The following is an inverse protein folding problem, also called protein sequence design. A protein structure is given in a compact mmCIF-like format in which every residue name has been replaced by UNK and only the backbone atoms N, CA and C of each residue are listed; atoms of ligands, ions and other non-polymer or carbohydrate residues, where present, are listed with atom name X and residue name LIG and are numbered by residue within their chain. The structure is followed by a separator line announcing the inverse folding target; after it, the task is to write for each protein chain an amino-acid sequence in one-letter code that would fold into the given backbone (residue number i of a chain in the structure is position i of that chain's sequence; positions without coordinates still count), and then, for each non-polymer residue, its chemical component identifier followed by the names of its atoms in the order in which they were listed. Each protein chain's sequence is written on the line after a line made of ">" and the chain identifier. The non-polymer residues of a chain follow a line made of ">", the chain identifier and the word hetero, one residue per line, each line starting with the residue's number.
data_IF_030127720681
#
_entry.id   IF_030127720681
#
_cell.length_a   1.000
_cell.length_b   1.000
_cell.length_c   1.000
_cell.angle_alpha   90.00
_cell.angle_beta   90.00
_cell.angle_gamma   90.00
#
_symmetry.space_group_name_H-M   'P 1'
#
loop_
_entity.id
_entity.type
_entity.pdbx_description
1 polymer ?
#
# COMPACT_ATOMS: atom_id res chain seq x y z
N UNK A 1 3.31 -15.50 -20.44
CA UNK A 1 2.61 -14.43 -19.48
C UNK A 1 1.83 -15.12 -18.32
N UNK A 2 2.58 -14.56 -17.25
CA UNK A 2 2.01 -15.36 -15.76
C UNK A 2 1.23 -15.02 -15.02
N UNK A 3 1.19 -13.81 -15.37
CA UNK A 3 0.04 -12.67 -14.55
C UNK A 3 -1.62 -12.85 -15.04
N UNK A 4 -2.53 -12.60 -13.97
CA UNK A 4 -3.89 -12.64 -14.17
C UNK A 4 -4.17 -11.08 -14.03
N UNK A 5 -3.34 -10.13 -13.99
CA UNK A 5 -3.81 -9.04 -13.71
C UNK A 5 -2.26 -7.41 -13.89
N UNK A 6 -2.93 -6.54 -14.49
CA UNK A 6 -2.24 -5.39 -14.04
C UNK A 6 -2.74 -4.07 -13.36
N UNK A 7 -2.00 -3.31 -12.85
CA UNK A 7 -2.59 -2.14 -12.92
C UNK A 7 -1.62 -1.09 -11.88
N UNK A 8 -2.35 0.09 -12.89
CA UNK A 8 -2.08 1.14 -12.56
C UNK A 8 -2.32 2.10 -11.49
N UNK A 9 -1.45 2.40 -10.75
CA UNK A 9 -2.46 3.62 -9.26
C UNK A 9 -1.36 4.68 -9.10
N UNK A 10 -1.91 5.57 -8.48
CA UNK A 10 -1.60 7.03 -8.24
C UNK A 10 -0.54 7.42 -7.37
N UNK A 11 0.77 7.84 -7.15
CA UNK A 11 1.78 7.77 -5.84
C UNK A 11 1.30 7.84 -4.55
N UNK A 12 -0.68 8.39 -4.43
CA UNK A 12 -0.70 8.64 -2.94
C UNK A 12 -1.63 7.14 -2.38
N UNK A 13 -1.54 5.73 -3.58
CA UNK A 13 -1.16 5.07 -3.05
C UNK A 13 -0.32 4.29 -2.59
N UNK A 14 1.07 4.48 -2.80
CA UNK A 14 2.23 4.13 -2.08
C UNK A 14 2.68 4.98 -1.04
N UNK A 15 2.43 6.48 -0.88
CA UNK A 15 2.03 6.66 0.41
C UNK A 15 1.05 6.47 1.61
N UNK A 16 0.20 6.22 0.81
CA UNK A 16 -1.05 5.45 2.11
C UNK A 16 -0.25 4.03 2.88
N UNK A 17 0.20 3.14 1.73
CA UNK A 17 0.91 1.53 1.94
C UNK A 17 2.66 1.83 2.92
N UNK A 18 3.04 3.22 2.82
CA UNK A 18 3.92 3.62 4.12
C UNK A 18 3.47 4.21 5.39
N UNK A 19 1.97 4.60 5.17
CA UNK A 19 2.39 4.84 6.61
C UNK A 19 1.03 3.81 7.27
N UNK A 20 0.40 2.81 6.52
CA UNK A 20 -0.18 1.57 6.93
C UNK A 20 1.13 0.75 7.72
N UNK A 21 2.15 0.54 6.68
CA UNK A 21 3.66 -0.20 7.07
C UNK A 21 4.10 0.41 8.54
N UNK A 22 4.36 1.75 8.49
CA UNK A 22 4.70 2.39 10.06
C UNK A 22 3.64 2.58 10.68
N UNK A 23 2.52 1.83 10.82
CA UNK A 23 1.44 1.53 12.13
C UNK A 23 1.35 3.02 12.74
N UNK A 24 -0.01 2.93 13.28
CA UNK A 24 -0.32 3.77 13.87
C UNK A 24 0.04 3.80 15.71
N UNK A 25 -0.34 2.37 16.08
CA UNK A 25 -0.31 1.69 17.31
C UNK A 25 1.26 1.04 17.44
N UNK A 26 1.54 1.20 18.72
CA UNK A 26 2.77 0.63 19.78
C UNK A 26 2.65 -1.25 19.32
N UNK A 27 1.42 -1.71 19.33
CA UNK A 27 1.25 -3.04 19.72
C UNK A 27 1.51 -3.51 17.78
N UNK A 28 1.72 -2.82 16.84
CA UNK A 28 1.74 -3.71 15.92
C UNK A 28 2.99 -3.88 15.16
N UNK A 29 3.40 -5.07 14.62
CA UNK A 29 4.78 -4.74 14.13
C UNK A 29 5.09 -3.66 13.11
N UNK A 30 6.10 -2.86 12.77
CA UNK A 30 6.30 -2.10 12.29
C UNK A 30 7.48 -2.33 11.28
N UNK A 31 7.23 -1.70 10.16
CA UNK A 31 7.86 -2.40 8.70
C UNK A 31 8.39 -0.28 7.88
N UNK A 32 9.22 -0.77 8.27
CA UNK A 32 10.27 0.76 7.21
C UNK A 32 10.00 0.52 5.80
N UNK A 33 9.25 0.76 4.98
CA UNK A 33 8.95 0.66 3.59
C UNK A 33 8.51 2.21 3.15
N UNK A 34 9.53 2.01 1.85
CA UNK A 34 9.62 3.14 0.93
C UNK A 34 8.39 3.13 -0.40
N UNK A 35 8.63 4.17 -0.85
CA UNK A 35 6.98 4.26 -1.91
C UNK A 35 7.48 3.10 -2.93
N UNK A 36 8.56 2.45 -2.93
CA UNK A 36 8.76 1.65 -4.42
C UNK A 36 8.33 0.00 -3.49
N UNK A 37 8.44 0.01 -2.23
CA UNK A 37 8.12 -1.16 -1.09
C UNK A 37 6.58 -1.47 -0.97
N UNK A 38 6.25 -0.03 -0.47
CA UNK A 38 4.72 -0.02 0.04
C UNK A 38 4.04 0.35 -0.94
N UNK A 39 4.05 0.65 -2.63
CA UNK A 39 3.01 0.75 -3.35
C UNK A 39 2.35 -0.32 -4.00
N UNK A 40 2.14 -1.84 -3.61
CA UNK A 40 1.92 -2.79 -3.78
C UNK A 40 0.46 -2.84 -2.55
N UNK A 41 1.05 -3.01 -1.47
CA UNK A 41 0.45 -3.03 -0.06
C UNK A 41 -0.60 -1.76 -0.10
N UNK A 42 -0.58 -0.38 -0.52
CA UNK A 42 -1.33 0.90 -0.30
C UNK A 42 -2.39 -0.22 -1.40
N UNK A 43 -1.75 0.14 -2.44
CA UNK A 43 -2.92 -0.23 -3.82
C UNK A 43 -3.55 -1.00 -3.57
N UNK A 44 -3.40 -2.49 -3.07
CA UNK A 44 -3.90 -3.42 -2.35
C UNK A 44 -5.43 -2.73 -1.19
N UNK A 45 -4.41 -1.93 -0.31
CA UNK A 45 -5.25 -1.45 0.61
C UNK A 45 -6.73 -0.69 0.02
N UNK A 46 -6.17 0.08 -0.53
CA UNK A 46 -7.47 1.02 -1.42
C UNK A 46 -8.28 -0.20 -2.48
N UNK A 47 -8.04 -1.04 -2.65
CA UNK A 47 -9.09 -2.34 -3.44
C UNK A 47 -10.28 -3.35 -2.95
N UNK A 48 -9.44 -3.08 -1.71
CA UNK A 48 -9.77 -3.83 -0.51
C UNK A 48 -10.94 -3.63 0.41
N UNK A 49 -10.45 -1.49 0.23
CA UNK A 49 -11.58 -0.78 1.24
C UNK A 49 -12.32 -0.20 0.60
N UNK A 50 -11.80 0.74 -0.52
CA UNK A 50 -12.83 2.00 -1.07
C UNK A 50 -14.14 0.97 -2.05
N UNK A 51 -15.10 1.68 -1.52
CA UNK A 51 -16.04 1.08 -2.25
C UNK A 51 -16.27 1.02 -3.90
N UNK A 52 -15.78 2.49 -4.34
CA UNK A 52 -15.67 2.54 -5.75
C UNK A 52 -14.74 2.26 -6.41
N UNK A 53 -13.74 1.04 -5.83
CA UNK A 53 -12.80 -0.13 -6.17
C UNK A 53 -13.80 -1.60 -6.13
N UNK A 54 -14.90 -1.69 -6.06
CA UNK A 54 -15.59 -2.81 -5.82
C UNK A 54 -15.75 -3.96 -6.69
N UNK A 55 -15.64 -3.61 -8.03
CA UNK A 55 -15.43 -3.92 -9.28
C UNK A 55 -14.00 -4.87 -9.44
N UNK A 56 -13.19 -4.36 -9.15
CA UNK A 56 -11.79 -4.85 -9.45
C UNK A 56 -11.63 -5.45 -7.92
N UNK A 57 -11.70 -5.80 -7.31
CA UNK A 57 -11.67 -6.56 -5.66
C UNK A 57 -12.60 -7.24 -6.51
N UNK A 58 -13.66 -7.61 -6.63
CA UNK A 58 -14.28 -8.68 -7.59
C UNK A 58 -14.15 -9.32 -8.71
N UNK A 59 -13.40 -9.07 -9.59
CA UNK A 59 -12.48 -9.52 -10.41
C UNK A 59 -11.59 -10.08 -10.11
N UNK A 60 -10.69 -9.76 -8.95
CA UNK A 60 -9.79 -10.73 -8.76
C UNK A 60 -9.83 -11.43 -7.85
N UNK A 61 -11.04 -11.62 -7.51
CA UNK A 61 -12.07 -12.59 -6.63
C UNK A 61 -11.10 -12.56 -4.87
N UNK A 62 -10.80 -11.27 -4.41
CA UNK A 62 -10.28 -11.36 -3.25
C UNK A 62 -11.57 -11.36 -2.45
N UNK A 63 -11.46 -11.89 -0.93
CA UNK A 63 -12.40 -12.24 -0.50
C UNK A 63 -11.82 -12.60 1.23
N UNK A 64 -12.41 -12.54 2.16
CA UNK A 64 -11.96 -13.49 3.50
C UNK A 64 -11.20 -14.25 3.86
N UNK A 65 -11.06 -15.28 2.68
CA UNK A 65 -10.21 -16.53 2.73
C UNK A 65 -8.88 -16.59 1.51
N UNK A 66 -9.06 -15.38 1.12
CA UNK A 66 -7.64 -15.04 0.33
C UNK A 66 -6.55 -14.43 1.26
N UNK A 67 -5.50 -15.60 0.67
CA UNK A 67 -3.63 -14.98 1.57
C UNK A 67 -3.55 -14.02 0.31
N UNK A 68 -2.52 -13.39 1.02
CA UNK A 68 -2.22 -11.82 0.34
C UNK A 68 -0.29 -11.67 0.60
N UNK A 69 0.38 -12.09 -0.34
CA UNK A 69 1.69 -11.92 0.02
C UNK A 69 2.15 -11.00 -0.94
N UNK A 70 3.16 -9.83 0.17
CA UNK A 70 3.53 -8.56 -0.24
C UNK A 70 4.89 -8.70 -0.32
N UNK A 71 6.11 -7.75 -1.31
CA UNK A 71 7.37 -7.90 -0.97
C UNK A 71 7.47 -6.21 -0.91
N UNK A 72 8.05 -6.13 0.18
CA UNK A 72 8.37 -4.77 0.35
C UNK A 72 10.06 -5.21 -0.24
N UNK A 73 10.40 -3.89 -1.32
CA UNK A 73 11.68 -4.13 -1.94
C UNK A 73 12.57 -3.23 -1.43
N UNK A 74 12.21 -2.02 -0.67
CA UNK A 74 12.81 -1.34 0.19
C UNK A 74 12.80 -0.68 1.50
N UNK A 75 13.46 0.12 1.89
CA UNK A 75 12.86 0.58 3.52
C UNK A 75 13.55 2.48 3.00
N UNK A 76 13.08 3.36 4.26
CA UNK A 76 13.92 4.72 3.71
C UNK A 76 15.04 4.80 3.07
N UNK A 77 15.11 4.60 1.87
CA UNK A 77 16.12 4.98 0.81
C UNK A 77 16.36 6.38 0.71
N UNK A 78 15.46 6.82 0.84
CA UNK A 78 14.74 8.58 1.19
C UNK A 78 14.52 8.89 1.98
N UNK A 79 15.19 9.06 3.60
CA UNK A 79 14.61 9.19 4.47
C UNK A 79 14.31 10.68 5.29
N UNK A 80 14.29 12.17 4.19
CA UNK A 80 13.55 13.02 4.32
C UNK A 80 12.19 12.66 3.25
N UNK A 81 12.19 11.88 2.30
CA UNK A 81 10.93 12.04 1.96
C UNK A 81 9.81 10.86 2.50
N UNK A 82 10.70 10.22 3.19
CA UNK A 82 9.73 8.69 4.42
C UNK A 82 9.54 9.72 5.15
N UNK A 83 10.17 10.91 5.78
CA UNK A 83 9.36 11.76 6.88
C UNK A 83 8.67 12.65 6.40
N UNK A 84 8.33 13.25 5.12
CA UNK A 84 6.99 13.78 4.47
C UNK A 84 6.26 13.49 4.22
N UNK A 85 5.99 12.25 4.06
CA UNK A 85 5.02 11.22 3.55
C UNK A 85 4.51 10.75 5.12
N UNK A 86 5.24 10.15 5.93
CA UNK A 86 4.82 9.01 7.16
C UNK A 86 4.22 10.02 8.37
N UNK A 87 5.36 10.93 8.30
CA UNK A 87 4.67 12.16 9.70
C UNK A 87 4.42 13.40 9.19
N UNK A 88 4.06 14.00 7.90
CA UNK A 88 4.22 15.09 7.58
C UNK A 88 3.09 15.38 6.67
N UNK A 89 2.39 14.30 6.47
CA UNK A 89 1.47 13.76 5.55
C UNK A 89 0.89 14.24 3.42
N UNK A 90 2.72 14.07 3.41
CA UNK A 90 2.61 13.82 1.31
C UNK A 90 1.74 12.95 1.12
N UNK A 91 1.23 13.70 -0.02
CA UNK A 91 0.23 12.41 -0.80
C UNK A 91 -0.61 12.20 -0.15
N UNK A 92 -1.91 12.79 0.50
CA UNK A 92 -3.07 12.66 0.57
C UNK A 92 -3.61 11.83 0.21
N UNK A 93 -4.73 10.70 0.38
CA UNK A 93 -5.64 10.05 0.22
C UNK A 93 -7.05 11.41 -0.48
N UNK A 94 -7.17 11.15 -1.82
CA UNK A 94 -9.05 11.94 -2.03
C UNK A 94 -10.03 11.39 -1.27
#
# INVERSE_FOLDING_TARGET
>A
DYADFYVSCPDYAAAHGMRLDAGTETSEPRIISGESGASTLGTAALILTRPELLEARKAMKLNANSTLLFINTEGDTDPENYHQIVESGAFPLP
#
